data_IF_331729748805
#
_entry.id   IF_331729748805
#
_cell.length_a   1.000
_cell.length_b   1.000
_cell.length_c   1.000
_cell.angle_alpha   90.00
_cell.angle_beta   90.00
_cell.angle_gamma   90.00
#
_symmetry.space_group_name_H-M   'P 1'
#
loop_
_entity.id
_entity.type
_entity.pdbx_description
1 polymer ?
#
# COMPACT_ATOMS: atom_id res chain seq x y z
N UNK A 1 15.34 34.89 -6.84
CA UNK A 1 16.15 33.64 -7.86
C UNK A 1 17.33 33.75 -6.62
N UNK A 2 17.56 32.36 -6.78
CA UNK A 2 17.00 31.06 -6.66
C UNK A 2 17.35 30.55 -5.38
N UNK A 3 16.17 29.21 -5.45
CA UNK A 3 16.21 28.52 -4.02
C UNK A 3 17.18 27.72 -3.21
N UNK A 4 16.85 28.06 -2.09
CA UNK A 4 17.46 27.42 -0.99
C UNK A 4 17.16 25.60 -0.52
N UNK A 5 17.93 24.79 -0.80
CA UNK A 5 17.19 23.94 -0.69
C UNK A 5 16.36 23.43 -0.13
N UNK A 6 15.31 22.71 -1.09
CA UNK A 6 13.89 22.11 -0.78
C UNK A 6 14.79 21.32 0.54
N UNK A 7 13.51 21.50 1.83
CA UNK A 7 14.50 20.91 3.26
C UNK A 7 14.51 19.15 3.07
N UNK A 8 16.09 18.91 3.45
CA UNK A 8 16.65 17.95 3.63
C UNK A 8 15.98 16.98 4.82
N UNK A 9 14.68 17.61 5.36
CA UNK A 9 13.92 16.58 6.53
C UNK A 9 12.22 16.86 5.57
N UNK A 10 11.55 16.15 4.87
CA UNK A 10 10.08 16.40 4.87
C UNK A 10 9.38 16.38 6.24
N UNK A 11 8.61 17.42 6.79
CA UNK A 11 8.26 17.28 7.91
C UNK A 11 8.13 15.82 8.55
N UNK A 12 7.40 15.61 9.28
CA UNK A 12 7.26 14.43 9.97
C UNK A 12 6.07 14.09 9.64
N UNK A 13 5.07 15.41 9.82
CA UNK A 13 4.12 15.70 9.01
C UNK A 13 3.43 15.24 7.79
N UNK A 14 4.37 15.71 6.63
CA UNK A 14 4.15 15.46 5.46
C UNK A 14 4.88 13.82 4.96
N UNK A 15 5.63 13.36 5.96
CA UNK A 15 4.97 11.93 5.76
C UNK A 15 4.26 11.16 6.33
N UNK A 16 3.51 11.58 7.53
CA UNK A 16 2.28 10.86 8.04
C UNK A 16 0.96 11.41 7.02
N UNK A 17 1.03 12.76 6.31
CA UNK A 17 0.25 12.44 5.81
C UNK A 17 0.26 11.92 4.58
N UNK A 18 1.48 11.72 3.35
CA UNK A 18 1.62 10.98 2.36
C UNK A 18 1.48 9.52 2.81
N UNK A 19 1.51 8.68 4.06
CA UNK A 19 1.02 7.44 4.61
C UNK A 19 -0.15 7.14 4.50
N UNK A 20 -1.10 8.39 5.12
CA UNK A 20 -2.41 7.82 5.49
C UNK A 20 -2.83 7.87 4.03
N UNK A 21 -2.50 9.33 3.01
CA UNK A 21 -3.04 9.05 1.41
C UNK A 21 -2.20 7.42 0.98
N UNK A 22 -1.78 6.94 0.95
CA UNK A 22 -1.29 5.81 0.26
C UNK A 22 -1.87 4.41 1.18
N UNK A 23 -2.38 4.86 2.55
CA UNK A 23 -3.76 3.60 3.10
C UNK A 23 -4.40 3.91 1.77
N UNK A 24 -4.96 5.17 1.61
CA UNK A 24 -6.40 5.02 1.42
C UNK A 24 -6.31 5.03 -0.47
N UNK A 25 -5.41 4.71 -0.97
CA UNK A 25 -5.05 4.87 -2.29
C UNK A 25 -5.18 2.82 -2.39
N UNK A 26 -4.32 2.35 -1.46
CA UNK A 26 -4.44 1.11 -1.47
C UNK A 26 -5.64 0.45 -0.98
N UNK A 27 -6.52 0.60 0.21
CA UNK A 27 -7.69 0.32 0.41
C UNK A 27 -8.61 0.64 -0.95
N UNK A 28 -8.69 1.27 -1.36
CA UNK A 28 -9.56 1.79 -2.76
C UNK A 28 -9.06 0.81 -4.55
N UNK A 29 -7.95 0.13 -4.06
CA UNK A 29 -7.84 -0.59 -5.23
C UNK A 29 -8.28 -1.64 -5.66
N UNK A 30 -8.99 -1.70 -6.67
CA UNK A 30 -10.16 -3.16 -6.57
C UNK A 30 -9.15 -4.32 -7.68
N UNK A 31 -9.53 -5.13 -7.34
CA UNK A 31 -8.95 -6.25 -7.88
C UNK A 31 -9.74 -7.95 -7.99
N UNK A 32 -9.71 -8.46 -8.91
CA UNK A 32 -10.59 -9.91 -8.88
C UNK A 32 -9.69 -10.71 -8.08
N UNK A 33 -10.40 -11.11 -6.57
CA UNK A 33 -10.40 -12.05 -5.59
C UNK A 33 -10.23 -13.67 -6.21
N UNK A 34 -10.40 -13.65 -7.53
CA UNK A 34 -10.96 -15.28 -8.05
C UNK A 34 -9.84 -15.02 -8.84
N UNK A 35 -9.01 -14.22 -9.24
CA UNK A 35 -8.14 -14.34 -10.37
C UNK A 35 -6.69 -14.24 -9.62
N UNK A 36 -5.68 -15.31 -9.51
CA UNK A 36 -4.50 -15.21 -9.09
C UNK A 36 -3.22 -14.11 -10.12
N UNK A 37 -3.62 -13.63 -10.87
CA UNK A 37 -3.20 -12.74 -11.56
C UNK A 37 -3.43 -11.44 -11.26
N UNK A 38 -4.66 -11.00 -10.99
CA UNK A 38 -4.80 -9.98 -10.84
C UNK A 38 -4.55 -9.55 -9.03
N UNK A 39 -5.25 -10.70 -8.34
CA UNK A 39 -4.64 -10.63 -6.72
C UNK A 39 -2.89 -10.50 -6.66
N UNK A 40 -2.24 -10.32 -7.89
CA UNK A 40 -0.75 -10.38 -8.10
C UNK A 40 -0.22 -9.37 -8.73
N UNK A 41 -0.97 -8.57 -9.60
CA UNK A 41 -1.05 -7.62 -10.14
C UNK A 41 -1.42 -6.45 -9.38
N UNK A 42 -2.21 -6.73 -8.53
CA UNK A 42 -2.62 -5.42 -7.48
C UNK A 42 -1.73 -5.17 -6.54
N UNK A 43 -0.84 -6.59 -5.75
CA UNK A 43 0.61 -6.78 -5.41
C UNK A 43 1.45 -5.47 -5.60
N UNK A 44 1.60 -6.17 -6.68
CA UNK A 44 2.74 -5.19 -7.69
C UNK A 44 2.74 -4.13 -7.99
N UNK A 45 1.40 -3.33 -8.26
CA UNK A 45 0.90 -2.19 -8.08
C UNK A 45 0.90 -1.23 -7.21
N UNK A 46 0.17 -1.73 -5.63
CA UNK A 46 0.56 -1.12 -4.99
C UNK A 46 2.35 -1.28 -4.30
N UNK A 47 3.00 -1.86 -4.36
CA UNK A 47 4.44 -2.09 -3.95
C UNK A 47 5.37 -0.68 -4.84
N UNK A 48 4.79 -0.72 -6.10
CA UNK A 48 5.12 0.31 -7.12
C UNK A 48 5.00 1.68 -6.85
N UNK A 49 3.45 1.60 -6.16
CA UNK A 49 2.75 3.11 -5.93
C UNK A 49 3.76 3.69 -4.24
N UNK A 50 3.82 2.68 -3.87
CA UNK A 50 4.75 3.07 -2.58
C UNK A 50 6.47 3.36 -2.55
N UNK A 51 6.95 2.65 -3.54
CA UNK A 51 8.25 2.82 -3.94
C UNK A 51 8.12 4.15 -4.61
N UNK A 52 7.97 4.34 -5.20
CA UNK A 52 7.67 5.68 -6.62
C UNK A 52 7.06 7.01 -5.33
N UNK A 53 6.49 6.81 -4.39
CA UNK A 53 5.99 7.85 -3.19
C UNK A 53 7.12 8.17 -2.53
N UNK A 54 7.52 7.02 -2.01
CA UNK A 54 8.37 7.42 -1.00
C UNK A 54 10.06 7.14 -1.55
N UNK A 55 10.44 7.39 -2.80
CA UNK A 55 11.19 7.58 -3.39
C UNK A 55 12.36 8.91 -2.58
N UNK A 56 11.74 9.54 -2.37
CA UNK A 56 12.14 10.76 -1.95
C UNK A 56 12.32 10.97 -0.13
N UNK A 57 12.12 9.68 -0.08
CA UNK A 57 12.42 9.19 1.88
C UNK A 57 13.58 8.63 1.98
N UNK A 58 14.07 7.61 1.05
CA UNK A 58 14.69 6.44 0.87
C UNK A 58 16.42 6.63 1.74
N UNK A 59 16.35 5.88 2.40
CA UNK A 59 17.59 6.18 3.51
C UNK A 59 17.49 6.72 4.69
N UNK A 60 16.04 7.20 5.01
CA UNK A 60 15.60 7.53 6.17
C UNK A 60 15.03 6.38 6.94
N UNK A 61 15.50 6.35 8.71
CA UNK A 61 15.45 4.76 9.03
C UNK A 61 13.95 4.68 9.84
N UNK A 62 13.92 6.13 10.19
CA UNK A 62 12.36 5.98 10.51
C UNK A 62 11.41 5.61 9.67
N UNK A 63 11.55 6.56 8.26
CA UNK A 63 10.46 6.01 7.39
C UNK A 63 10.89 4.77 6.55
N UNK A 64 12.08 4.04 6.14
CA UNK A 64 11.99 2.91 6.00
C UNK A 64 11.62 1.37 6.89
N UNK A 65 11.44 1.69 7.70
CA UNK A 65 10.49 0.80 9.07
C UNK A 65 9.35 0.94 8.54
N UNK A 66 8.23 2.50 8.50
CA UNK A 66 7.15 2.64 8.08
C UNK A 66 6.45 2.35 7.04
N UNK A 67 7.53 2.40 6.01
CA UNK A 67 7.40 1.93 4.36
C UNK A 67 7.00 -0.02 4.96
N UNK A 68 7.74 -0.97 5.45
CA UNK A 68 7.73 -2.00 5.45
C UNK A 68 6.23 -2.13 6.29
N UNK A 69 5.80 -1.70 7.32
CA UNK A 69 4.66 -1.92 7.94
C UNK A 69 3.71 -1.28 7.08
N UNK A 70 3.72 -0.50 6.39
CA UNK A 70 2.51 -0.07 5.50
C UNK A 70 1.96 -1.39 4.37
N UNK A 71 3.57 -1.68 4.29
CA UNK A 71 3.60 -3.11 3.12
C UNK A 71 2.77 -3.99 3.86
N UNK A 72 3.76 -4.28 5.00
CA UNK A 72 2.92 -5.81 5.74
C UNK A 72 1.25 -5.17 6.18
N UNK A 73 1.04 -4.29 6.20
CA UNK A 73 -0.63 -4.17 6.48
C UNK A 73 -1.12 -4.10 5.37
N UNK A 74 -0.93 -3.61 4.02
CA UNK A 74 -1.31 -3.96 2.63
C UNK A 74 -1.84 -4.73 2.25
N UNK A 75 -0.46 -5.95 2.15
CA UNK A 75 -0.41 -7.46 2.32
C UNK A 75 -1.44 -8.14 3.23
N UNK A 76 -1.39 -8.01 4.01
CA UNK A 76 -2.69 -8.72 5.04
C UNK A 76 -4.00 -8.20 4.94
N UNK A 77 -4.56 -7.24 4.32
CA UNK A 77 -5.74 -6.63 3.59
C UNK A 77 -6.12 -7.47 2.57
N UNK A 78 -4.87 -7.77 1.82
CA UNK A 78 -5.50 -8.10 0.34
C UNK A 78 -5.50 -9.86 0.55
N UNK A 79 -4.92 -10.49 1.79
CA UNK A 79 -4.74 -11.64 1.63
C UNK A 79 -6.26 -11.53 2.73
N UNK A 80 -6.82 -11.06 3.21
CA UNK A 80 -8.07 -10.94 4.03
C UNK A 80 -9.49 -10.88 3.17
N UNK A 81 -9.16 -9.58 2.01
CA UNK A 81 -10.03 -9.76 0.88
C UNK A 81 -9.92 -10.95 0.46
N UNK A 82 -9.06 -11.63 -0.52
CA UNK A 82 -9.02 -12.85 -0.92
C UNK A 82 -9.66 -14.03 0.34
N UNK A 83 -9.22 -14.43 1.48
CA UNK A 83 -9.82 -15.07 2.33
C UNK A 83 -11.50 -15.25 2.85
N UNK A 84 -12.12 -13.74 2.87
CA UNK A 84 -13.20 -13.30 2.98
C UNK A 84 -13.94 -13.58 1.47
N UNK A 85 -13.34 -13.30 0.38
CA UNK A 85 -14.27 -14.11 -1.01
C UNK A 85 -14.18 -15.38 -0.66
N UNK A 86 -13.06 -16.30 -0.41
CA UNK A 86 -13.47 -17.36 -0.56
C UNK A 86 -14.24 -17.92 0.55
N UNK A 87 -14.45 -17.77 1.84
CA UNK A 87 -15.33 -18.02 2.72
C UNK A 87 -16.94 -17.73 2.04
N UNK A 88 -17.08 -16.89 1.42
CA UNK A 88 -18.19 -16.79 0.85
C UNK A 88 -18.51 -17.77 -0.03
N UNK A 89 -17.67 -17.94 -1.09
CA UNK A 89 -17.61 -19.28 -1.89
C UNK A 89 -17.85 -20.89 -1.37
N UNK A 90 -17.41 -20.91 -0.07
CA UNK A 90 -17.88 -22.23 0.72
C UNK A 90 -19.06 -22.11 1.17
N UNK A 91 -19.11 -20.78 1.81
CA UNK A 91 -21.59 -20.80 1.71
C UNK A 91 -22.02 -20.51 0.76
N UNK A 92 -21.77 -20.79 -0.57
CA UNK A 92 -22.82 -20.61 -1.75
C UNK A 92 -23.21 -22.24 -1.15
N UNK A 93 -24.52 -21.89 -0.56
CA UNK A 93 -25.43 -23.39 -0.98
C UNK A 93 -25.57 -23.84 -2.58
N UNK A 94 -25.57 -25.07 -2.36
CA UNK A 94 -25.76 -25.58 -3.53
C UNK A 94 -27.26 -25.45 -3.97
N UNK A 95 -27.95 -24.57 -4.49
CA UNK A 95 -29.72 -24.55 -4.69
C UNK A 95 -29.65 -23.91 -6.18
#
# INVERSE_FOLDING_TARGET
MTDAPKDPLASLDEVLTTLQWLEEVVLTMEFDCDNPDSVKAVLQATDAVIDRRMAAYRGHALVESTIAELKAECLANILAQVEAANLRRGTRPLH
#
